data_IF_130414364178
#
_entry.id   IF_130414364178
#
_cell.length_a   1.000
_cell.length_b   1.000
_cell.length_c   1.000
_cell.angle_alpha   90.00
_cell.angle_beta   90.00
_cell.angle_gamma   90.00
#
_symmetry.space_group_name_H-M   'P 1'
#
loop_
_entity.id
_entity.type
_entity.pdbx_description
1 polymer ?
#
# COMPACT_ATOMS: atom_id res chain seq x y z
N UNK A 1 -14.56 -10.33 1.27
CA UNK A 1 -13.11 -9.81 0.73
C UNK A 1 -11.94 -9.91 1.93
N UNK A 2 -11.07 -10.54 1.01
CA UNK A 2 -9.53 -10.60 1.80
C UNK A 2 -9.09 -8.83 1.98
N UNK A 3 -8.32 -8.79 2.94
CA UNK A 3 -7.40 -7.93 3.20
C UNK A 3 -6.64 -6.66 2.44
N UNK A 4 -6.02 -7.48 1.52
CA UNK A 4 -5.36 -7.07 -0.01
C UNK A 4 -6.00 -6.60 -1.00
N UNK A 5 -7.83 -7.21 -0.96
CA UNK A 5 -8.85 -6.85 -1.97
C UNK A 5 -9.12 -5.45 -1.22
N UNK A 6 -8.82 -5.36 -0.01
CA UNK A 6 -9.65 -4.20 0.67
C UNK A 6 -8.61 -2.94 0.22
N UNK A 7 -7.31 -3.34 0.29
CA UNK A 7 -6.62 -2.20 -0.02
C UNK A 7 -6.56 -1.87 -1.33
N UNK A 8 -6.80 -2.68 -2.21
CA UNK A 8 -6.99 -2.52 -3.70
C UNK A 8 -8.45 -1.71 -4.08
N UNK A 9 -9.18 -1.80 -3.55
CA UNK A 9 -10.02 -0.50 -3.16
C UNK A 9 -10.17 0.73 -3.09
N UNK A 10 -8.92 0.40 -2.20
CA UNK A 10 -8.26 2.29 -1.83
C UNK A 10 -7.08 2.70 -3.03
N UNK A 11 -7.27 2.22 -3.98
CA UNK A 11 -6.61 2.16 -5.03
C UNK A 11 -5.13 1.57 -5.26
N UNK A 12 -4.50 0.74 -4.13
CA UNK A 12 -3.75 0.15 -4.14
C UNK A 12 -2.80 -1.08 -4.98
N UNK A 13 -1.78 -1.00 -5.52
CA UNK A 13 -1.41 -2.50 -6.48
C UNK A 13 -1.71 -3.42 -5.72
N UNK A 14 -2.24 -4.86 -6.38
CA UNK A 14 -1.82 -6.07 -5.70
C UNK A 14 -0.89 -6.33 -4.66
N UNK A 15 0.42 -6.16 -5.60
CA UNK A 15 1.66 -6.26 -4.41
C UNK A 15 1.90 -4.79 -3.86
N UNK A 16 1.77 -3.67 -4.04
CA UNK A 16 1.91 -2.67 -2.71
C UNK A 16 0.81 -3.28 -1.76
N UNK A 17 -0.21 -3.54 -1.94
CA UNK A 17 -1.01 -4.32 -0.60
C UNK A 17 -0.69 -5.40 0.30
N UNK A 18 -0.13 -6.27 -0.60
CA UNK A 18 0.94 -7.43 0.62
C UNK A 18 2.25 -6.81 1.20
N UNK A 19 2.83 -5.60 0.51
CA UNK A 19 4.00 -4.86 1.18
C UNK A 19 3.14 -4.30 2.26
N UNK A 20 2.45 -3.18 2.03
CA UNK A 20 2.19 -2.71 3.14
C UNK A 20 1.54 -2.91 4.34
N UNK A 21 0.25 -4.30 4.29
CA UNK A 21 0.19 -5.53 5.30
C UNK A 21 0.83 -5.86 5.90
N UNK A 22 2.11 -6.10 5.44
CA UNK A 22 3.49 -6.58 6.03
C UNK A 22 4.48 -5.37 6.81
N UNK A 23 4.54 -4.17 6.33
CA UNK A 23 5.11 -3.17 6.77
C UNK A 23 4.31 -3.21 8.00
N UNK A 24 3.49 -2.79 8.13
CA UNK A 24 1.69 -2.51 9.14
C UNK A 24 1.96 -3.13 10.17
N UNK A 25 2.73 -4.38 10.20
CA UNK A 25 2.86 -5.36 11.48
C UNK A 25 4.68 -5.19 11.71
N UNK A 26 5.06 -5.12 10.99
CA UNK A 26 7.02 -5.33 11.33
C UNK A 26 7.77 -3.55 11.79
N UNK A 27 7.06 -2.26 11.28
CA UNK A 27 7.50 -1.09 11.22
C UNK A 27 8.56 -0.63 10.45
N UNK A 28 9.15 -2.16 9.94
CA UNK A 28 11.01 -1.89 9.62
C UNK A 28 10.95 -3.80 8.97
N UNK A 29 11.85 -3.05 7.83
CA UNK A 29 12.36 -4.45 7.15
C UNK A 29 13.11 -4.68 6.01
N UNK A 30 14.21 -5.32 6.02
CA UNK A 30 14.61 -5.75 5.23
C UNK A 30 14.13 -6.47 3.73
N UNK A 31 14.48 -5.97 2.28
CA UNK A 31 13.62 -6.51 1.28
C UNK A 31 13.49 -8.23 1.31
N UNK A 32 14.56 -8.32 1.88
CA UNK A 32 14.83 -10.07 1.78
C UNK A 32 13.75 -10.36 3.09
N UNK A 33 13.51 -10.19 4.05
CA UNK A 33 12.61 -10.66 4.78
C UNK A 33 11.13 -9.85 4.86
N UNK A 34 10.77 -8.79 3.98
CA UNK A 34 9.16 -8.82 3.07
C UNK A 34 9.22 -9.76 1.92
N UNK A 35 10.06 -10.30 1.45
CA UNK A 35 9.90 -11.78 0.37
C UNK A 35 9.82 -12.79 1.22
N UNK A 36 10.74 -13.03 2.09
CA UNK A 36 10.29 -14.70 2.98
C UNK A 36 8.84 -14.60 3.24
N UNK A 37 8.39 -12.73 4.05
CA UNK A 37 7.08 -12.64 4.87
C UNK A 37 5.79 -12.75 4.23
N UNK A 38 6.16 -12.52 2.71
CA UNK A 38 5.10 -12.31 1.74
C UNK A 38 4.87 -13.47 0.79
N UNK A 39 3.81 -13.68 -0.01
CA UNK A 39 4.04 -13.98 -1.20
C UNK A 39 4.41 -13.68 -2.44
N UNK A 40 5.25 -13.18 -2.16
CA UNK A 40 6.39 -12.07 -3.19
C UNK A 40 7.71 -12.46 -3.49
N UNK A 41 8.35 -12.63 -5.16
CA UNK A 41 9.33 -12.55 -4.88
C UNK A 41 9.71 -10.98 -5.24
N UNK A 42 11.39 -11.35 -5.20
CA UNK A 42 12.19 -9.94 -4.88
C UNK A 42 12.08 -8.65 -6.19
N UNK A 43 11.54 -9.15 -7.57
CA UNK A 43 10.73 -7.86 -8.24
C UNK A 43 9.79 -7.70 -7.91
N UNK A 44 8.87 -8.13 -7.74
CA UNK A 44 7.54 -8.00 -7.36
C UNK A 44 7.63 -7.01 -5.69
N UNK A 45 8.46 -7.59 -4.93
CA UNK A 45 8.48 -7.32 -3.59
C UNK A 45 9.19 -5.21 -4.07
N UNK A 46 9.62 -5.70 -4.66
CA UNK A 46 10.51 -3.92 -5.32
C UNK A 46 9.22 -3.01 -6.12
N UNK A 47 8.64 -3.78 -6.74
CA UNK A 47 7.58 -2.92 -7.60
C UNK A 47 6.33 -2.62 -6.33
N UNK A 48 6.01 -3.42 -5.16
CA UNK A 48 5.21 -2.93 -4.30
C UNK A 48 5.87 -1.67 -3.01
N UNK A 49 6.63 -1.87 -2.56
CA UNK A 49 7.84 -1.14 -2.06
C UNK A 49 7.91 0.44 -2.69
N UNK A 50 7.92 0.38 -3.80
CA UNK A 50 8.55 1.25 -4.87
C UNK A 50 7.45 2.52 -4.96
N UNK A 51 5.51 1.66 -5.21
CA UNK A 51 4.35 2.06 -4.55
C UNK A 51 4.41 3.05 -3.68
N UNK A 52 4.77 1.93 -2.59
CA UNK A 52 4.37 2.69 -1.30
C UNK A 52 5.60 3.67 -0.78
N UNK A 53 6.95 3.63 -1.50
CA UNK A 53 7.44 4.73 -1.09
C UNK A 53 7.18 5.91 -2.09
N UNK A 54 6.46 6.57 -3.32
CA UNK A 54 5.87 6.96 -3.65
C UNK A 54 4.99 7.66 -3.30
N UNK A 55 3.67 6.88 -2.39
CA UNK A 55 3.02 7.57 -1.62
C UNK A 55 3.31 7.87 -0.24
N UNK A 56 4.63 8.09 -0.24
CA UNK A 56 4.93 8.56 1.33
C UNK A 56 4.84 7.72 2.26
N UNK A 57 4.99 6.26 2.09
CA UNK A 57 4.35 5.26 3.53
C UNK A 57 5.24 4.85 3.52
N UNK A 58 6.20 4.70 2.94
CA UNK A 58 7.81 3.80 3.73
C UNK A 58 8.70 5.02 3.03
N UNK A 59 10.26 5.05 3.94
CA UNK A 59 11.37 5.21 3.19
C UNK A 59 12.41 4.59 2.94
N UNK A 60 12.90 4.32 1.68
CA UNK A 60 14.00 2.96 1.99
C UNK A 60 15.73 3.86 1.85
N UNK A 61 16.57 2.83 3.23
CA UNK A 61 18.14 2.72 3.45
C UNK A 61 18.52 1.61 2.52
N UNK A 62 19.73 2.14 2.30
CA UNK A 62 20.60 1.54 1.49
C UNK A 62 21.49 1.16 2.54
N UNK A 63 21.82 -0.24 2.91
CA UNK A 63 22.56 -0.35 4.29
C UNK A 63 23.89 -1.34 3.70
N UNK A 64 24.76 -0.55 3.60
CA UNK A 64 26.46 -1.51 3.32
C UNK A 64 26.49 -2.63 4.80
N UNK A 65 26.53 -3.96 4.53
CA UNK A 65 26.97 -4.56 5.16
C UNK A 65 28.54 -4.69 5.79
N UNK A 66 28.69 -5.23 6.82
CA UNK A 66 30.22 -4.72 7.82
C UNK A 66 31.06 -5.74 6.71
N UNK A 67 30.70 -5.75 5.37
CA UNK A 67 32.19 -6.64 4.40
C UNK A 67 31.61 -6.16 2.78
N UNK A 68 32.29 -6.83 1.86
CA UNK A 68 32.20 -7.18 0.54
C UNK A 68 31.03 -7.64 -0.24
N UNK A 69 30.07 -7.25 0.33
CA UNK A 69 28.63 -7.74 -0.02
C UNK A 69 27.94 -6.40 -0.58
N UNK A 70 26.53 -6.77 -1.70
CA UNK A 70 26.10 -5.85 -2.10
C UNK A 70 25.49 -4.96 -0.71
N UNK A 71 25.31 -3.96 -1.06
CA UNK A 71 23.84 -2.86 -0.17
C UNK A 71 22.73 -3.78 -0.28
N UNK A 72 22.32 -3.43 0.67
CA UNK A 72 20.73 -4.26 1.13
C UNK A 72 19.53 -2.85 1.14
N UNK A 73 18.42 -2.91 1.15
CA UNK A 73 17.73 -1.90 1.00
C UNK A 73 16.64 -2.31 2.43
N UNK A 74 16.79 -1.23 3.35
CA UNK A 74 15.92 -1.66 4.97
C UNK A 74 14.84 -0.09 4.78
N UNK A 75 13.69 -0.82 4.40
CA UNK A 75 12.38 -0.33 4.57
C UNK A 75 11.96 0.11 5.81
N UNK A 76 11.29 1.43 6.22
CA UNK A 76 10.62 1.76 7.46
C UNK A 76 9.40 3.11 6.90
N UNK A 77 8.42 2.14 7.83
CA UNK A 77 7.16 2.76 7.50
C UNK A 77 7.39 3.91 8.25
N UNK A 78 6.85 5.46 7.60
CA UNK A 78 6.45 6.65 7.69
C UNK A 78 5.18 7.05 8.43
N UNK A 79 4.45 6.00 7.88
CA UNK A 79 3.44 6.69 8.56
C UNK A 79 3.04 6.50 9.98
N UNK A 80 1.64 7.21 10.16
CA UNK A 80 1.13 7.47 11.70
C UNK A 80 -0.05 6.56 11.30
N UNK A 81 -0.17 5.84 12.07
CA UNK A 81 -1.80 4.59 12.06
C UNK A 81 -2.79 5.18 11.58
N UNK A 82 -2.91 6.38 12.73
CA UNK A 82 -4.35 7.24 13.31
C UNK A 82 -4.56 7.62 11.91
N UNK A 83 -3.68 8.60 11.55
CA UNK A 83 -3.44 10.13 10.00
C UNK A 83 -3.83 8.51 9.46
N UNK A 84 -3.41 7.38 8.93
CA UNK A 84 -3.47 6.71 7.76
C UNK A 84 -4.62 6.10 7.69
N UNK A 85 -5.56 5.92 8.77
CA UNK A 85 -6.88 5.41 9.14
C UNK A 85 -7.77 6.48 8.80
N UNK A 86 -7.91 7.84 9.02
CA UNK A 86 -8.50 8.64 8.79
C UNK A 86 -8.41 9.89 7.48
N UNK A 87 -6.82 8.95 6.42
CA UNK A 87 -6.74 9.27 5.20
C UNK A 87 -7.81 8.08 4.47
N UNK A 88 -7.98 6.80 4.95
CA UNK A 88 -8.60 5.68 4.55
C UNK A 88 -10.24 6.39 4.63
N UNK A 89 -10.77 6.60 5.70
CA UNK A 89 -11.84 7.34 6.07
C UNK A 89 -12.54 8.04 4.98
N UNK A 90 -11.92 9.37 4.88
CA UNK A 90 -11.72 10.14 3.84
C UNK A 90 -12.09 9.81 2.75
N UNK A 91 -11.40 8.46 2.00
CA UNK A 91 -11.17 8.17 0.68
C UNK A 91 -12.44 7.20 0.39
N UNK A 92 -13.03 7.03 1.53
CA UNK A 92 -13.85 5.92 1.33
C UNK A 92 -15.35 6.70 1.02
N UNK A 93 -15.51 7.96 2.28
CA UNK A 93 -16.42 8.58 2.02
C UNK A 93 -16.56 9.63 0.88
N UNK A 94 -15.80 9.99 0.18
CA UNK A 94 -15.49 10.38 -1.06
C UNK A 94 -16.34 9.45 -2.07
N UNK A 95 -15.51 8.44 -1.86
CA UNK A 95 -16.29 7.01 -3.00
C UNK A 95 -17.44 6.74 -2.97
N UNK A 96 -18.15 7.06 -2.13
CA UNK A 96 -19.61 7.03 -1.88
C UNK A 96 -20.28 7.69 -2.29
N UNK A 97 -19.87 9.26 -1.68
CA UNK A 97 -20.36 10.17 -2.71
C UNK A 97 -20.65 10.39 -4.19
N UNK A 98 -19.49 9.91 -4.78
CA UNK A 98 -19.49 9.69 -6.34
C UNK A 98 -20.19 8.79 -6.66
N UNK A 99 -20.28 7.64 -6.15
CA UNK A 99 -20.93 6.42 -6.33
C UNK A 99 -22.68 7.09 -6.51
N UNK A 100 -22.90 7.75 -5.64
CA UNK A 100 -24.69 8.00 -5.12
C UNK A 100 -24.21 9.27 -6.08
N UNK A 101 -23.82 9.88 -6.51
CA UNK A 101 -23.70 11.12 -7.63
C UNK A 101 -23.61 10.11 -9.24
N UNK A 102 -23.04 8.75 -9.75
CA UNK A 102 -23.52 8.63 -10.52
C UNK A 102 -24.65 7.79 -10.65
N UNK A 103 -25.29 7.30 -9.26
CA UNK A 103 -26.31 6.55 -10.10
C UNK A 103 -27.63 7.24 -10.03
N UNK A 104 -27.42 8.69 -8.85
CA UNK A 104 -28.71 9.70 -9.33
C UNK A 104 -28.60 10.09 -10.48
N UNK A 105 -27.33 10.10 -11.36
CA UNK A 105 -27.48 10.30 -12.98
C UNK A 105 -28.27 9.56 -13.78
N UNK A 106 -27.44 8.45 -13.67
CA UNK A 106 -28.14 6.94 -14.59
C UNK A 106 -29.75 6.74 -13.97
N UNK A 107 -30.16 6.79 -12.76
CA UNK A 107 -31.71 7.06 -12.61
C UNK A 107 -32.47 7.92 -13.39
N UNK A 108 -31.99 9.27 -13.40
CA UNK A 108 -32.68 10.24 -13.73
C UNK A 108 -33.12 9.93 -15.13
N UNK A 109 -31.56 9.62 -15.90
CA UNK A 109 -31.82 9.15 -17.38
C UNK A 109 -32.64 7.95 -17.42
N UNK A 110 -33.12 7.31 -16.62
CA UNK A 110 -34.14 6.23 -16.97
C UNK A 110 -35.13 6.47 -16.91
N UNK A 111 -35.89 6.93 -15.69
CA UNK A 111 -37.29 7.48 -15.28
C UNK A 111 -37.82 8.80 -16.10
N UNK A 112 -36.74 9.57 -16.36
CA UNK A 112 -36.86 10.69 -17.23
C UNK A 112 -37.41 10.41 -18.92
#
# INVERSE_FOLDING_TARGET
>A
MKRTEALQFFGFGKRGAECLLYMLKHKEAFEADIERGTNLRQPEVSVGMRELEKRGIVQVQKVKGKGKGRPRNLYKLKIDKDKFLSELEKTAEKKKKEIDKAFNILKKCIEG
#
